data_IF_051307346704
#
_entry.id   IF_051307346704
#
_cell.length_a   1.000
_cell.length_b   1.000
_cell.length_c   1.000
_cell.angle_alpha   90.00
_cell.angle_beta   90.00
_cell.angle_gamma   90.00
#
_symmetry.space_group_name_H-M   'P 1'
#
loop_
_entity.id
_entity.type
_entity.pdbx_description
1 polymer ?
#
# COMPACT_ATOMS: atom_id res chain seq x y z
N UNK A 1 -7.59 -23.31 -24.14
CA UNK A 1 -7.58 -22.01 -23.23
C UNK A 1 -7.57 -22.32 -21.95
N UNK A 2 -6.02 -22.65 -21.34
CA UNK A 2 -6.59 -22.84 -20.16
C UNK A 2 -6.81 -21.59 -19.29
N UNK A 3 -7.81 -21.86 -18.52
CA UNK A 3 -8.77 -20.64 -17.31
C UNK A 3 -8.13 -20.66 -16.49
N UNK A 4 -7.43 -19.37 -15.74
CA UNK A 4 -7.31 -19.02 -14.12
C UNK A 4 -8.29 -18.21 -13.22
N UNK A 5 -7.91 -17.86 -12.10
CA UNK A 5 -9.16 -16.80 -11.36
C UNK A 5 -7.66 -16.37 -10.40
N UNK A 6 -7.44 -15.50 -9.62
CA UNK A 6 -7.05 -15.05 -8.61
C UNK A 6 -7.71 -14.71 -7.96
N UNK A 7 -7.54 -15.05 -6.46
CA UNK A 7 -7.60 -14.35 -5.48
C UNK A 7 -6.86 -13.56 -4.62
N UNK A 8 -6.93 -12.48 -4.57
CA UNK A 8 -5.63 -11.50 -4.13
C UNK A 8 -5.84 -10.84 -2.64
N UNK A 9 -5.07 -11.30 -2.12
CA UNK A 9 -4.96 -11.36 -0.32
C UNK A 9 -3.68 -9.61 -0.01
N UNK A 10 -3.82 -9.14 0.88
CA UNK A 10 -2.30 -8.19 1.64
C UNK A 10 -2.42 -6.92 0.85
N UNK A 11 -1.24 -6.27 0.92
CA UNK A 11 -1.06 -5.22 0.71
C UNK A 11 -0.83 -4.88 -1.43
N UNK A 12 -0.43 -3.50 -1.43
CA UNK A 12 -0.28 -2.49 -2.18
C UNK A 12 1.36 -3.51 -2.87
N UNK A 13 2.08 -3.69 -2.27
CA UNK A 13 3.00 -4.74 -2.84
C UNK A 13 2.86 -5.95 -3.35
N UNK A 14 1.70 -6.53 -2.81
CA UNK A 14 1.27 -8.27 -2.85
C UNK A 14 0.54 -7.93 -4.12
N UNK A 15 -0.18 -6.81 -4.33
CA UNK A 15 -1.10 -6.35 -5.76
C UNK A 15 -0.31 -6.54 -6.61
N UNK A 16 0.51 -5.57 -6.77
CA UNK A 16 1.50 -5.80 -7.39
C UNK A 16 1.99 -6.57 -8.71
N UNK A 17 2.55 -7.37 -7.60
CA UNK A 17 2.80 -9.03 -7.66
C UNK A 17 1.86 -9.89 -8.45
N UNK A 18 0.28 -9.94 -8.11
CA UNK A 18 -0.85 -10.28 -8.80
C UNK A 18 -0.88 -9.88 -10.12
N UNK A 19 -0.79 -8.62 -10.14
CA UNK A 19 -1.05 -8.09 -11.85
C UNK A 19 -0.16 -8.30 -12.44
N UNK A 20 0.99 -8.78 -12.24
CA UNK A 20 2.14 -9.35 -12.93
C UNK A 20 2.31 -10.30 -13.34
N UNK A 21 1.42 -11.42 -12.46
CA UNK A 21 1.21 -12.56 -12.53
C UNK A 21 0.09 -12.72 -13.28
N UNK A 22 -1.08 -11.88 -13.07
CA UNK A 22 -1.99 -11.78 -14.29
C UNK A 22 -1.90 -11.60 -15.75
N UNK A 23 -0.86 -10.48 -15.68
CA UNK A 23 -0.32 -10.08 -17.05
C UNK A 23 0.53 -10.45 -17.73
N UNK A 24 1.30 -11.45 -17.35
CA UNK A 24 2.28 -12.52 -17.62
C UNK A 24 1.46 -13.88 -18.18
N UNK A 25 0.69 -14.06 -17.35
CA UNK A 25 -0.49 -15.51 -17.90
C UNK A 25 -1.36 -14.96 -19.21
N UNK A 26 -1.74 -13.92 -19.41
CA UNK A 26 -2.81 -13.37 -20.29
C UNK A 26 -1.63 -13.51 -21.89
N UNK A 27 -0.50 -12.48 -21.35
CA UNK A 27 0.15 -12.54 -22.36
C UNK A 27 0.94 -14.52 -22.61
N UNK A 28 0.85 -15.38 -22.11
CA UNK A 28 1.44 -16.32 -22.46
C UNK A 28 -0.36 -17.27 -22.66
N UNK A 29 -1.07 -16.36 -23.42
CA UNK A 29 -2.27 -17.49 -23.58
C UNK A 29 -3.38 -17.99 -22.76
N UNK A 30 -2.90 -17.21 -21.54
CA UNK A 30 -4.17 -18.21 -20.26
C UNK A 30 -5.48 -17.31 -20.62
N UNK A 31 -6.59 -17.59 -19.91
CA UNK A 31 -7.77 -16.77 -19.94
C UNK A 31 -7.97 -16.39 -18.32
N UNK A 32 -7.85 -15.21 -18.35
CA UNK A 32 -8.27 -14.89 -16.97
C UNK A 32 -9.95 -15.19 -16.31
N UNK A 33 -10.93 -15.60 -15.74
CA UNK A 33 -12.06 -15.37 -15.08
C UNK A 33 -12.22 -14.75 -14.17
N UNK A 34 -13.64 -14.32 -13.78
CA UNK A 34 -14.38 -13.70 -12.98
C UNK A 34 -14.74 -14.79 -12.09
N UNK A 35 -15.28 -15.68 -11.84
CA UNK A 35 -15.67 -16.57 -10.80
C UNK A 35 -14.40 -17.93 -11.20
N UNK A 36 -14.48 -18.23 -9.90
CA UNK A 36 -13.77 -19.43 -9.52
C UNK A 36 -14.19 -20.90 -10.15
N UNK A 37 -15.48 -21.05 -10.19
CA UNK A 37 -16.30 -22.31 -11.32
C UNK A 37 -15.70 -22.44 -12.33
N UNK A 38 -15.57 -21.14 -12.92
CA UNK A 38 -15.02 -21.20 -14.59
C UNK A 38 -13.66 -21.45 -14.95
N UNK A 39 -12.48 -21.60 -13.97
CA UNK A 39 -11.09 -21.91 -13.71
C UNK A 39 -10.71 -23.08 -13.44
N UNK A 40 -9.83 -23.43 -14.37
CA UNK A 40 -8.75 -24.57 -13.79
C UNK A 40 -8.11 -24.51 -13.04
N UNK A 41 -7.38 -23.56 -13.03
CA UNK A 41 -5.89 -22.72 -11.36
C UNK A 41 -7.01 -22.07 -10.76
N UNK A 42 -7.40 -22.17 -9.75
CA UNK A 42 -7.20 -21.21 -8.84
C UNK A 42 -5.97 -20.52 -8.14
N UNK A 43 -5.32 -19.77 -8.10
CA UNK A 43 -3.81 -18.65 -7.64
C UNK A 43 -4.42 -18.20 -6.40
N UNK A 44 -4.29 -18.41 -5.18
CA UNK A 44 -4.29 -17.38 -3.93
C UNK A 44 -2.70 -16.84 -3.71
N UNK A 45 -2.93 -15.30 -4.34
CA UNK A 45 -1.98 -14.41 -3.77
C UNK A 45 -1.86 -14.46 -2.47
N UNK A 46 -1.21 -14.82 -1.72
CA UNK A 46 -1.29 -14.80 -0.08
C UNK A 46 -0.45 -13.91 0.03
N UNK A 47 -0.85 -13.27 1.93
CA UNK A 47 0.26 -12.12 2.18
C UNK A 47 0.50 -13.22 4.38
N UNK A 48 1.87 -13.05 3.98
CA UNK A 48 2.72 -13.54 4.99
C UNK A 48 3.06 -13.05 5.90
N UNK A 49 2.30 -12.11 5.92
CA UNK A 49 3.00 -10.56 6.85
C UNK A 49 2.51 -10.53 8.55
N UNK A 50 1.48 -10.94 8.50
CA UNK A 50 0.70 -10.69 10.63
C UNK A 50 0.09 -12.29 10.31
N UNK A 51 0.01 -12.57 11.50
CA UNK A 51 -1.06 -13.63 11.74
C UNK A 51 -2.95 -13.62 11.22
N UNK A 52 -3.34 -12.21 11.41
CA UNK A 52 -4.84 -12.32 10.99
C UNK A 52 -4.83 -12.80 9.21
N UNK A 53 -3.61 -11.85 8.75
CA UNK A 53 -4.04 -11.89 7.28
C UNK A 53 -3.07 -13.47 6.52
N UNK A 54 -2.24 -14.37 7.30
CA UNK A 54 -2.19 -15.56 7.20
C UNK A 54 -3.31 -16.58 7.32
N UNK A 55 -3.97 -16.08 8.13
CA UNK A 55 -4.88 -17.15 8.76
C UNK A 55 -5.81 -16.85 7.38
N UNK A 56 -6.60 -15.51 6.95
CA UNK A 56 -7.32 -14.91 5.79
C UNK A 56 -7.12 -15.74 4.46
N UNK A 57 -5.50 -15.93 4.42
CA UNK A 57 -5.06 -16.49 3.23
C UNK A 57 -5.36 -18.16 3.04
N UNK A 58 -5.18 -18.38 4.01
CA UNK A 58 -5.17 -20.01 4.51
C UNK A 58 -6.47 -20.46 4.61
N UNK A 59 -7.52 -19.84 5.26
CA UNK A 59 -8.98 -19.40 5.03
C UNK A 59 -9.37 -19.53 3.92
N UNK A 60 -8.99 -19.05 2.94
CA UNK A 60 -9.13 -19.04 1.26
C UNK A 60 -8.62 -20.70 0.28
N UNK A 61 -7.55 -21.10 1.10
CA UNK A 61 -6.71 -21.83 0.36
C UNK A 61 -8.20 -23.46 0.91
N UNK A 62 -8.36 -23.49 2.60
CA UNK A 62 -9.04 -24.37 2.66
C UNK A 62 -10.59 -24.02 2.14
N UNK A 63 -11.15 -23.14 1.96
CA UNK A 63 -12.51 -22.91 1.29
C UNK A 63 -12.12 -23.48 0.06
N UNK A 64 -11.64 -23.14 -0.79
CA UNK A 64 -11.08 -23.12 -2.26
C UNK A 64 -11.08 -24.60 -2.69
N UNK A 65 -10.07 -25.76 -1.60
CA UNK A 65 -9.99 -27.22 -1.78
C UNK A 65 -11.60 -27.82 -1.31
N UNK A 66 -12.20 -26.86 -0.32
CA UNK A 66 -13.69 -27.69 -0.21
C UNK A 66 -14.88 -27.44 -1.13
N UNK A 67 -14.60 -26.53 -1.77
CA UNK A 67 -15.43 -26.38 -3.14
C UNK A 67 -15.03 -26.82 -4.14
N UNK A 68 -13.69 -26.90 -4.72
CA UNK A 68 -13.26 -27.01 -5.68
C UNK A 68 -12.26 -28.40 -5.73
N UNK A 69 -12.87 -29.85 -5.30
CA UNK A 69 -12.00 -30.80 -5.39
C UNK A 69 -11.43 -31.26 -6.15
N UNK A 70 -11.59 -31.10 -7.84
CA UNK A 70 -10.82 -31.27 -8.69
C UNK A 70 -10.12 -30.47 -9.37
N UNK A 71 -10.10 -28.80 -9.67
CA UNK A 71 -9.30 -27.75 -9.61
C UNK A 71 -8.09 -27.85 -8.75
N UNK A 72 -7.01 -27.11 -9.81
CA UNK A 72 -5.79 -26.57 -9.37
C UNK A 72 -5.83 -25.46 -8.26
N UNK A 73 -5.02 -25.77 -7.11
CA UNK A 73 -5.05 -24.92 -6.21
C UNK A 73 -3.40 -24.51 -6.08
N UNK A 74 -3.31 -23.14 -6.02
CA UNK A 74 -2.07 -22.62 -6.50
C UNK A 74 -1.65 -21.53 -4.94
N UNK A 75 -1.12 -22.16 -4.20
CA UNK A 75 -0.50 -20.90 -3.16
C UNK A 75 0.29 -19.91 -3.90
N UNK A 76 0.34 -18.74 -4.05
CA UNK A 76 1.09 -18.09 -4.56
C UNK A 76 1.62 -16.70 -3.15
N UNK A 77 2.84 -16.06 -3.44
CA UNK A 77 2.98 -14.44 -2.50
C UNK A 77 3.96 -15.07 -1.35
N UNK A 78 3.59 -13.89 -0.68
CA UNK A 78 4.12 -13.62 0.59
C UNK A 78 4.08 -14.84 1.86
N UNK A 79 2.79 -15.39 1.81
CA UNK A 79 2.96 -16.81 2.92
C UNK A 79 3.19 -17.75 2.05
N UNK A 80 3.36 -18.07 0.51
CA UNK A 80 4.28 -19.29 -0.10
C UNK A 80 6.05 -19.08 -0.10
N UNK A 81 6.28 -17.68 0.50
CA UNK A 81 7.58 -17.44 0.06
C UNK A 81 8.18 -18.34 1.35
N UNK A 82 7.03 -17.65 2.33
CA UNK A 82 7.93 -17.49 3.88
C UNK A 82 7.86 -19.10 4.48
N UNK A 83 6.48 -19.65 3.74
CA UNK A 83 6.42 -21.07 4.92
C UNK A 83 6.39 -22.19 3.68
N UNK A 84 6.80 -21.96 2.33
CA UNK A 84 7.20 -23.00 1.23
C UNK A 84 7.43 -24.60 1.66
N UNK A 85 8.64 -25.21 3.05
CA UNK A 85 9.27 -26.09 3.05
C UNK A 85 8.19 -26.85 4.30
N UNK A 86 7.15 -25.44 5.09
CA UNK A 86 6.59 -26.14 6.13
C UNK A 86 5.14 -26.68 5.31
N UNK A 87 4.47 -25.83 4.17
CA UNK A 87 3.13 -26.01 3.26
C UNK A 87 3.54 -27.41 2.52
N UNK A 88 5.06 -27.65 2.05
CA UNK A 88 4.75 -28.76 0.97
C UNK A 88 4.70 -30.03 1.49
N UNK A 89 5.04 -30.05 3.34
CA UNK A 89 4.83 -31.47 3.90
C UNK A 89 2.95 -30.94 4.64
N UNK A 90 2.86 -30.22 4.86
CA UNK A 90 1.82 -30.57 6.15
C UNK A 90 -0.01 -29.36 5.10
N UNK A 91 0.18 -28.98 3.69
CA UNK A 91 -0.28 -28.11 3.01
C UNK A 91 -0.93 -29.21 2.03
N UNK A 92 -1.51 -30.54 2.42
CA UNK A 92 -1.85 -30.93 1.33
C UNK A 92 -3.26 -30.61 0.29
N UNK A 93 -3.86 -29.30 0.61
CA UNK A 93 -4.84 -28.95 0.14
C UNK A 93 -4.42 -28.16 -1.14
N UNK A 94 -3.02 -27.75 -1.61
CA UNK A 94 -2.54 -26.91 -2.33
C UNK A 94 -1.85 -27.78 -3.98
N UNK A 95 -2.07 -27.88 -4.66
CA UNK A 95 -1.43 -28.35 -5.79
C UNK A 95 -0.18 -27.74 -6.08
N UNK A 96 0.39 -26.46 -5.56
CA UNK A 96 1.85 -25.72 -6.30
C UNK A 96 1.73 -24.66 -5.25
N UNK A 97 2.72 -24.54 -4.35
CA UNK A 97 3.20 -23.40 -4.19
C UNK A 97 4.31 -22.86 -4.73
N UNK A 98 4.12 -21.18 -4.90
CA UNK A 98 4.80 -20.35 -5.53
C UNK A 98 5.21 -19.16 -4.73
N UNK A 99 6.83 -19.22 -4.86
CA UNK A 99 6.94 -18.03 -3.67
C UNK A 99 7.12 -16.75 -4.78
N UNK A 100 7.75 -15.27 -4.06
CA UNK A 100 7.55 -13.93 -4.67
C UNK A 100 8.87 -14.01 -5.41
N UNK A 101 10.31 -14.32 -5.48
CA UNK A 101 11.52 -14.10 -5.91
C UNK A 101 11.08 -14.09 -7.09
N UNK A 102 10.90 -14.79 -8.16
CA UNK A 102 10.60 -14.42 -9.52
C UNK A 102 9.11 -14.75 -9.93
N UNK A 103 8.69 -13.73 -10.34
CA UNK A 103 6.59 -13.68 -11.04
C UNK A 103 6.86 -14.64 -12.12
N UNK A 104 8.04 -13.76 -13.18
CA UNK A 104 7.81 -14.39 -14.26
C UNK A 104 8.06 -15.70 -14.75
N UNK A 105 8.40 -16.73 -13.77
CA UNK A 105 8.66 -18.13 -13.92
C UNK A 105 7.14 -18.69 -13.57
N UNK A 106 5.95 -18.02 -13.46
CA UNK A 106 4.72 -18.75 -13.12
C UNK A 106 4.30 -19.33 -14.44
N UNK A 107 4.25 -19.05 -15.32
CA UNK A 107 3.91 -19.75 -16.51
C UNK A 107 4.67 -21.59 -16.62
N UNK A 108 6.32 -21.55 -16.62
CA UNK A 108 6.74 -22.66 -16.33
C UNK A 108 6.30 -23.29 -14.92
N UNK A 109 5.82 -22.90 -13.81
CA UNK A 109 6.03 -23.21 -12.31
C UNK A 109 4.03 -23.88 -13.11
N UNK A 110 3.46 -23.21 -13.52
CA UNK A 110 1.97 -23.47 -13.99
C UNK A 110 2.31 -25.30 -14.69
N UNK A 111 2.75 -25.24 -15.62
CA UNK A 111 2.97 -26.44 -16.68
C UNK A 111 3.80 -27.52 -15.72
N UNK A 112 4.16 -27.11 -15.07
CA UNK A 112 4.79 -28.38 -13.83
C UNK A 112 3.80 -28.79 -12.54
N UNK A 113 3.13 -27.90 -12.69
CA UNK A 113 1.92 -28.15 -11.23
C UNK A 113 0.64 -29.55 -12.11
N UNK A 114 0.97 -29.03 -13.30
CA UNK A 114 0.00 -30.19 -14.36
C UNK A 114 0.29 -31.35 -14.37
N UNK A 115 1.99 -31.76 -14.01
CA UNK A 115 2.60 -32.73 -14.56
C UNK A 115 2.15 -33.26 -12.54
N UNK A 116 2.70 -32.46 -11.85
CA UNK A 116 3.44 -33.10 -10.56
C UNK A 116 2.24 -32.35 -9.43
N UNK A 117 2.20 -33.49 -8.53
CA UNK A 117 1.80 -33.06 -7.18
C UNK A 117 2.41 -32.72 -6.45
N UNK A 118 1.98 -31.71 -5.77
CA UNK A 118 2.51 -30.59 -4.53
C UNK A 118 3.80 -29.58 -5.05
N UNK A 119 4.30 -29.09 -6.03
CA UNK A 119 5.22 -28.77 -6.60
C UNK A 119 5.34 -27.83 -5.72
N UNK A 120 6.55 -27.41 -5.38
CA UNK A 120 7.37 -26.24 -4.69
C UNK A 120 8.12 -25.54 -5.61
N UNK A 121 8.20 -24.31 -5.88
CA UNK A 121 9.52 -23.42 -6.59
C UNK A 121 9.33 -22.43 -5.62
N UNK A 122 10.15 -22.07 -4.80
CA UNK A 122 10.95 -20.78 -4.65
C UNK A 122 12.33 -20.28 -4.97
N UNK A 123 12.26 -18.97 -5.53
CA UNK A 123 13.48 -18.48 -6.49
C UNK A 123 14.14 -17.71 -5.29
N UNK A 124 15.49 -17.57 -5.21
CA UNK A 124 16.36 -16.52 -4.74
C UNK A 124 15.91 -15.13 -5.15
N UNK A 125 15.76 -14.30 -4.15
CA UNK A 125 15.53 -13.34 -3.99
C UNK A 125 16.69 -12.20 -4.85
N UNK A 126 16.30 -12.10 -6.08
CA UNK A 126 17.38 -11.29 -6.67
C UNK A 126 16.94 -10.64 -7.93
N UNK A 127 17.02 -9.47 -8.08
CA UNK A 127 16.48 -8.36 -8.44
C UNK A 127 15.12 -7.54 -8.19
N UNK A 128 14.33 -7.67 -8.83
CA UNK A 128 12.90 -7.19 -8.97
C UNK A 128 12.69 -7.80 -9.94
N UNK A 129 11.21 -8.39 -9.74
CA UNK A 129 10.21 -8.87 -11.00
C UNK A 129 9.48 -7.61 -11.23
N UNK A 130 10.11 -7.39 -12.94
CA UNK A 130 9.40 -6.11 -13.21
C UNK A 130 8.33 -6.52 -14.87
N UNK A 131 7.66 -6.28 -15.15
CA UNK A 131 6.81 -6.82 -16.76
C UNK A 131 5.91 -5.25 -16.76
N UNK A 132 5.75 -5.48 -18.40
CA UNK A 132 4.74 -4.27 -18.59
C UNK A 132 3.36 -5.05 -17.93
N UNK A 133 2.51 -4.36 -17.45
CA UNK A 133 1.44 -4.82 -16.54
C UNK A 133 0.64 -4.31 -17.93
N UNK A 134 -0.59 -4.95 -18.29
CA UNK A 134 -1.99 -4.71 -19.05
C UNK A 134 -2.47 -4.99 -18.16
N UNK A 135 -2.98 -5.59 -16.55
CA UNK A 135 -4.07 -5.74 -16.16
C UNK A 135 -3.77 -5.09 -15.03
N UNK A 136 -4.64 -4.38 -13.98
CA UNK A 136 -4.84 -3.89 -13.04
C UNK A 136 -5.56 -3.91 -11.82
N UNK A 137 -5.55 -4.10 -10.21
CA UNK A 137 -6.60 -4.46 -9.69
C UNK A 137 -7.05 -3.35 -8.91
N UNK A 138 -6.50 -2.12 -9.04
CA UNK A 138 -7.01 -1.06 -8.41
C UNK A 138 -8.39 -0.16 -9.06
N UNK A 139 -8.68 0.78 -8.27
CA UNK A 139 -9.42 1.46 -8.96
C UNK A 139 -9.31 2.47 -10.27
N UNK A 140 -10.35 2.67 -11.26
CA UNK A 140 -9.74 3.17 -12.68
C UNK A 140 -8.64 4.30 -12.76
N UNK A 141 -7.93 3.86 -13.01
CA UNK A 141 -6.73 5.28 -13.48
C UNK A 141 -6.11 5.74 -12.39
N UNK A 142 -6.13 4.86 -11.78
CA UNK A 142 -4.81 4.72 -10.43
C UNK A 142 -4.27 3.70 -10.42
N UNK A 143 -2.78 3.54 -10.10
CA UNK A 143 -2.08 2.43 -10.22
C UNK A 143 -0.90 2.84 -8.92
N UNK A 144 -0.33 1.51 -8.67
CA UNK A 144 0.67 1.32 -7.63
C UNK A 144 1.98 1.15 -8.17
N UNK A 145 3.03 1.22 -8.88
CA UNK A 145 4.22 1.14 -9.23
C UNK A 145 5.46 0.84 -7.94
N UNK A 146 5.77 -0.16 -7.94
CA UNK A 146 7.08 -0.72 -6.87
C UNK A 146 8.36 -0.36 -7.16
N UNK A 147 8.92 0.83 -6.43
CA UNK A 147 10.19 1.35 -6.73
C UNK A 147 11.18 0.59 -6.46
N UNK A 148 11.07 0.01 -5.28
CA UNK A 148 12.18 -0.97 -4.23
C UNK A 148 11.23 -2.49 -3.86
N UNK A 149 12.04 -3.49 -3.64
CA UNK A 149 11.59 -4.98 -3.07
C UNK A 149 12.95 -5.09 -2.13
N UNK A 150 12.21 -5.88 -0.97
CA UNK A 150 13.16 -5.85 0.58
C UNK A 150 13.02 -4.66 1.19
N UNK A 151 13.80 -5.06 2.26
CA UNK A 151 14.38 -3.97 3.29
C UNK A 151 15.51 -4.80 3.86
N UNK A 152 16.42 -3.49 4.26
CA UNK A 152 17.56 -3.44 5.05
C UNK A 152 17.48 -2.98 6.61
N UNK A 153 15.97 -2.56 6.93
CA UNK A 153 16.14 -1.73 8.35
C UNK A 153 15.97 -2.54 9.00
N UNK A 154 15.77 -3.73 9.12
CA UNK A 154 15.86 -5.02 9.99
C UNK A 154 14.65 -4.57 11.39
N UNK A 155 13.91 -3.71 11.52
CA UNK A 155 13.11 -3.70 12.37
C UNK A 155 12.81 -4.70 13.10
N UNK A 156 12.49 -4.76 14.89
CA UNK A 156 12.98 -6.01 15.04
C UNK A 156 11.53 -6.93 14.97
N UNK A 157 10.25 -6.21 14.61
CA UNK A 157 9.34 -6.81 14.97
C UNK A 157 8.88 -7.46 13.18
N UNK A 158 9.27 -6.95 12.40
CA UNK A 158 9.16 -6.96 11.04
C UNK A 158 10.09 -8.42 10.28
N UNK A 159 8.76 -9.35 9.59
CA UNK A 159 9.03 -9.97 8.84
C UNK A 159 9.36 -9.65 7.52
N UNK A 160 9.31 -8.45 7.10
CA UNK A 160 9.71 -8.12 5.55
C UNK A 160 11.29 -8.83 5.10
N UNK A 161 12.73 -8.73 5.76
CA UNK A 161 13.58 -8.64 5.76
C UNK A 161 13.67 -10.64 5.66
N UNK A 162 12.84 -11.08 5.96
CA UNK A 162 12.63 -13.02 5.77
C UNK A 162 11.54 -13.06 4.23
N UNK A 163 10.94 -12.30 3.99
CA UNK A 163 10.01 -13.08 3.25
C UNK A 163 10.33 -12.26 1.54
N UNK A 164 10.80 -10.73 1.78
CA UNK A 164 11.32 -9.74 0.49
C UNK A 164 12.66 -9.30 0.75
N UNK A 165 13.65 -10.42 1.59
CA UNK A 165 15.02 -10.29 1.70
C UNK A 165 15.56 -8.69 1.43
N UNK A 166 16.60 -8.70 1.47
CA UNK A 166 17.32 -7.34 1.52
C UNK A 166 16.78 -6.27 0.40
N UNK A 167 17.10 -4.51 1.12
CA UNK A 167 16.66 -3.66 -0.38
C UNK A 167 17.23 -3.70 -1.63
N UNK A 168 16.33 -3.71 -2.67
CA UNK A 168 16.78 -3.43 -4.39
C UNK A 168 15.87 -3.04 -4.59
N UNK A 169 16.49 -2.08 -5.63
CA UNK A 169 16.12 -0.50 -6.14
C UNK A 169 16.09 -0.80 -7.14
N UNK A 170 14.91 -0.92 -8.42
CA UNK A 170 14.29 -0.45 -9.80
C UNK A 170 15.76 0.31 -10.01
N UNK A 171 16.11 0.83 -11.51
CA UNK A 171 16.48 1.62 -12.40
C UNK A 171 15.34 2.81 -12.45
N UNK A 172 15.92 3.99 -12.65
CA UNK A 172 15.32 5.08 -12.39
C UNK A 172 14.36 5.16 -13.98
N UNK A 173 15.24 4.86 -14.92
CA UNK A 173 14.80 4.84 -16.07
C UNK A 173 13.60 3.94 -16.70
N UNK A 174 13.33 3.00 -15.90
CA UNK A 174 12.41 1.68 -15.74
C UNK A 174 11.05 2.36 -15.19
N UNK A 175 11.81 2.65 -14.09
CA UNK A 175 10.19 3.35 -13.54
C UNK A 175 9.40 4.63 -14.25
N UNK A 176 10.29 5.37 -14.87
CA UNK A 176 9.94 6.59 -15.61
C UNK A 176 9.65 5.93 -16.75
N UNK A 177 10.12 5.11 -17.27
CA UNK A 177 9.22 4.30 -18.31
C UNK A 177 7.99 3.55 -18.14
N UNK A 178 7.71 3.14 -17.06
CA UNK A 178 6.56 2.35 -16.33
C UNK A 178 5.48 3.76 -16.39
N UNK A 179 6.21 4.50 -15.91
CA UNK A 179 5.21 5.87 -15.25
C UNK A 179 4.40 6.80 -16.80
N UNK A 180 5.40 6.67 -17.68
CA UNK A 180 5.26 7.45 -18.93
C UNK A 180 4.43 6.80 -19.39
N UNK A 181 4.47 5.02 -19.56
CA UNK A 181 3.17 3.70 -20.32
C UNK A 181 2.14 3.97 -19.80
N UNK A 182 2.05 4.53 -18.11
CA UNK A 182 0.44 4.48 -17.52
C UNK A 182 -0.14 5.48 -17.61
N UNK A 183 0.41 6.43 -17.88
CA UNK A 183 -0.11 8.14 -18.42
C UNK A 183 -0.45 8.18 -20.12
N UNK A 184 0.29 7.48 -20.38
CA UNK A 184 -0.50 7.19 -22.03
C UNK A 184 -1.64 6.01 -22.05
N UNK A 185 -1.80 5.74 -21.28
CA UNK A 185 -3.12 4.63 -20.65
C UNK A 185 -4.27 5.18 -20.12
N UNK A 186 -4.11 6.38 -19.60
CA UNK A 186 -5.12 7.34 -19.08
C UNK A 186 -5.01 7.32 -17.90
N UNK A 187 -3.68 6.54 -16.82
CA UNK A 187 -3.60 6.92 -15.31
C UNK A 187 -3.74 8.12 -14.74
N UNK A 188 -4.16 8.46 -13.75
CA UNK A 188 -4.08 9.73 -13.92
C UNK A 188 -3.54 9.51 -12.30
N UNK A 189 -3.35 8.91 -10.98
CA UNK A 189 -2.87 8.83 -9.41
C UNK A 189 -1.64 7.76 -10.09
N UNK A 190 -0.36 7.55 -9.37
CA UNK A 190 0.62 7.11 -9.41
C UNK A 190 1.08 7.31 -8.24
N UNK A 191 0.90 6.01 -7.53
CA UNK A 191 1.13 5.74 -6.08
C UNK A 191 2.61 4.77 -6.24
N UNK A 192 3.72 5.62 -5.60
CA UNK A 192 4.96 5.15 -5.65
C UNK A 192 4.79 4.16 -4.08
N UNK A 193 5.19 2.53 -4.45
CA UNK A 193 5.48 2.01 -3.22
C UNK A 193 6.60 1.27 -3.28
N UNK A 194 6.99 1.11 -2.06
CA UNK A 194 8.04 0.25 -1.66
C UNK A 194 7.83 -0.40 0.02
N UNK A 195 9.14 -0.86 0.62
CA UNK A 195 9.09 -0.95 1.96
C UNK A 195 9.32 0.41 3.12
N UNK A 196 10.44 1.02 2.13
CA UNK A 196 11.10 2.18 2.72
C UNK A 196 11.29 3.03 1.65
N UNK A 197 10.52 3.95 1.23
CA UNK A 197 10.68 5.07 -0.14
C UNK A 197 12.18 5.75 0.23
N UNK A 198 12.74 6.35 0.87
CA UNK A 198 13.23 6.98 1.75
C UNK A 198 14.49 6.48 1.28
N UNK A 199 14.75 4.61 1.41
CA UNK A 199 16.10 4.14 1.25
C UNK A 199 16.37 3.73 0.05
N UNK A 200 15.53 4.20 -0.99
CA UNK A 200 15.65 4.10 -2.57
C UNK A 200 16.56 4.83 -2.72
N UNK A 201 17.52 3.48 -3.70
CA UNK A 201 18.75 3.27 -4.17
C UNK A 201 20.25 3.02 -3.16
N UNK A 202 20.03 2.79 -2.34
CA UNK A 202 20.72 2.75 -0.90
C UNK A 202 20.99 1.13 -0.70
N UNK A 203 20.37 0.53 -1.33
CA UNK A 203 20.67 -1.26 -1.58
C UNK A 203 22.29 -1.97 -1.52
N UNK A 204 22.23 -3.12 -1.29
CA UNK A 204 24.22 -3.86 -1.14
C UNK A 204 24.61 -3.58 -2.43
N UNK A 205 23.70 -4.16 -3.57
CA UNK A 205 23.82 -4.46 -5.00
C UNK A 205 23.08 -3.11 -5.89
N UNK A 206 22.75 -2.05 -4.85
CA UNK A 206 22.12 -0.60 -5.61
C UNK A 206 23.34 0.16 -6.51
N UNK A 207 24.32 -0.18 -5.94
CA UNK A 207 25.83 1.16 -6.09
C UNK A 207 26.24 1.22 -7.73
N UNK A 208 26.02 0.06 -8.67
CA UNK A 208 25.86 0.30 -10.06
C UNK A 208 24.62 0.54 -10.73
N UNK A 209 23.73 0.59 -10.12
CA UNK A 209 22.40 1.17 -10.68
C UNK A 209 22.31 2.95 -10.68
N UNK A 210 23.42 3.31 -9.86
CA UNK A 210 23.48 4.92 -9.43
C UNK A 210 24.57 6.01 -9.34
N UNK A 211 24.61 6.92 -9.94
CA UNK A 211 26.00 7.45 -10.02
C UNK A 211 26.27 8.34 -8.46
N UNK A 212 27.20 7.94 -8.45
CA UNK A 212 28.23 7.73 -7.07
C UNK A 212 28.75 9.27 -6.86
N UNK A 213 28.99 10.14 -7.52
CA UNK A 213 29.03 11.38 -7.69
C UNK A 213 27.67 12.85 -7.30
N UNK A 214 26.60 11.85 -7.02
CA UNK A 214 25.55 12.57 -6.54
C UNK A 214 25.41 12.62 -5.12
N UNK A 215 25.23 13.40 -4.73
CA UNK A 215 25.00 13.87 -3.08
C UNK A 215 23.32 13.64 -2.59
N UNK A 216 22.70 14.32 -3.79
CA UNK A 216 21.26 14.23 -3.71
C UNK A 216 20.60 12.74 -3.45
N UNK A 217 19.62 12.91 -2.54
CA UNK A 217 18.79 11.37 -2.32
C UNK A 217 18.47 10.75 -3.97
N UNK A 218 17.76 9.69 -3.93
CA UNK A 218 18.09 8.72 -5.20
C UNK A 218 16.34 9.03 -5.15
N UNK A 219 15.81 8.99 -4.52
CA UNK A 219 14.45 9.21 -4.40
C UNK A 219 14.06 10.49 -5.27
N UNK A 220 14.76 11.71 -4.56
CA UNK A 220 14.81 12.95 -5.15
C UNK A 220 15.51 12.91 -6.98
N UNK A 221 16.76 12.04 -7.01
CA UNK A 221 16.68 12.11 -8.30
C UNK A 221 15.75 11.55 -9.66
N UNK A 222 14.76 10.32 -8.91
CA UNK A 222 13.64 9.53 -9.46
C UNK A 222 12.70 10.49 -9.70
N UNK A 223 12.29 11.71 -8.96
CA UNK A 223 11.19 12.76 -8.97
C UNK A 223 11.32 13.83 -9.78
N UNK A 224 12.50 14.02 -10.43
CA UNK A 224 13.23 15.11 -10.89
C UNK A 224 13.05 14.54 -11.91
N UNK A 225 13.58 13.26 -12.21
CA UNK A 225 13.17 12.94 -13.67
C UNK A 225 11.73 12.32 -13.98
N UNK A 226 11.12 12.29 -13.49
CA UNK A 226 9.26 12.11 -13.38
C UNK A 226 9.20 13.51 -14.06
N UNK A 227 9.06 14.22 -13.18
CA UNK A 227 9.09 16.07 -13.23
C UNK A 227 9.10 16.50 -14.57
N UNK A 228 9.69 15.74 -15.52
CA UNK A 228 9.99 16.19 -16.87
C UNK A 228 8.68 15.33 -17.69
N UNK A 229 8.39 14.78 -17.01
CA UNK A 229 6.59 13.95 -18.05
C UNK A 229 6.00 15.06 -18.27
N UNK A 230 5.34 15.29 -19.07
CA UNK A 230 4.12 15.93 -19.90
C UNK A 230 3.44 15.26 -19.28
N UNK A 231 1.88 16.34 -18.75
CA UNK A 231 0.34 15.34 -18.84
C UNK A 231 -0.12 15.64 -17.46
N UNK A 232 -0.97 15.96 -17.00
CA UNK A 232 -1.72 15.99 -15.46
C UNK A 232 -1.74 14.65 -15.16
N UNK A 233 -1.36 14.40 -13.80
CA UNK A 233 -0.90 13.20 -13.17
C UNK A 233 -1.21 13.51 -11.47
N UNK A 234 -1.09 12.85 -10.80
CA UNK A 234 0.00 12.59 -9.49
C UNK A 234 0.42 11.42 -9.18
N UNK A 235 1.66 12.08 -8.61
CA UNK A 235 2.42 11.22 -7.67
C UNK A 235 2.38 11.35 -6.23
N UNK A 236 2.09 10.14 -5.41
CA UNK A 236 1.94 9.75 -4.10
C UNK A 236 3.32 9.08 -3.66
N UNK A 237 3.51 9.33 -2.25
CA UNK A 237 5.04 8.70 -2.15
C UNK A 237 4.35 8.36 -0.61
N UNK A 238 3.90 6.44 -0.93
CA UNK A 238 3.58 5.49 0.46
C UNK A 238 4.78 4.60 0.85
N UNK A 239 4.94 4.74 2.31
CA UNK A 239 5.64 4.13 3.30
C UNK A 239 7.39 4.69 2.87
N UNK A 240 7.32 5.78 3.97
CA UNK A 240 8.82 6.60 3.94
C UNK A 240 8.86 6.11 5.59
N UNK A 241 10.07 5.81 6.11
CA UNK A 241 10.98 5.65 6.97
C UNK A 241 11.18 6.81 8.01
N UNK A 242 10.98 7.10 9.13
CA UNK A 242 11.14 8.12 9.76
C UNK A 242 12.76 8.85 10.01
N UNK A 243 13.96 7.99 10.03
CA UNK A 243 14.76 7.50 10.24
C UNK A 243 15.42 8.16 9.23
N UNK A 244 15.38 7.72 8.04
CA UNK A 244 15.54 8.81 6.43
C UNK A 244 15.19 9.12 5.84
N UNK A 245 14.03 9.50 6.39
CA UNK A 245 13.58 10.98 5.82
C UNK A 245 14.58 11.76 5.38
N UNK A 246 14.47 12.21 4.11
CA UNK A 246 15.38 13.28 3.33
C UNK A 246 14.38 14.69 2.69
N UNK A 247 14.60 15.83 3.48
CA UNK A 247 14.30 16.78 3.15
C UNK A 247 14.66 17.76 1.80
N UNK A 248 15.30 17.01 0.80
CA UNK A 248 15.24 16.74 -0.10
C UNK A 248 13.74 16.82 -1.07
N UNK A 249 13.38 15.75 -0.69
CA UNK A 249 12.06 15.54 -1.34
C UNK A 249 10.85 16.77 -1.28
N UNK A 250 11.06 17.20 -0.19
CA UNK A 250 10.21 18.84 0.22
C UNK A 250 10.23 19.89 -1.09
N UNK A 251 11.64 19.88 -1.15
CA UNK A 251 11.80 20.75 -2.74
C UNK A 251 11.43 20.01 -3.47
N UNK A 252 11.61 19.15 -3.97
CA UNK A 252 10.53 18.59 -4.75
C UNK A 252 9.34 18.94 -5.03
N UNK A 253 8.16 18.43 -4.38
CA UNK A 253 6.63 19.08 -4.37
C UNK A 253 6.48 20.51 -4.31
N UNK A 254 7.65 21.20 -3.64
CA UNK A 254 7.66 22.66 -3.99
C UNK A 254 7.59 23.32 -5.43
N UNK A 255 8.23 22.39 -6.25
CA UNK A 255 8.62 22.44 -7.73
C UNK A 255 7.64 21.72 -8.55
N UNK A 256 6.88 20.83 -8.24
CA UNK A 256 6.02 20.33 -8.96
C UNK A 256 4.73 19.53 -8.32
N UNK A 257 3.50 20.68 -8.81
CA UNK A 257 1.90 20.32 -8.15
C UNK A 257 1.84 18.73 -8.44
N UNK A 258 2.47 18.15 -9.07
CA UNK A 258 1.52 17.04 -9.17
C UNK A 258 2.03 15.93 -8.20
N UNK A 259 3.12 16.13 -7.32
CA UNK A 259 4.02 15.38 -6.98
C UNK A 259 3.13 15.93 -5.27
N UNK A 260 2.78 15.07 -4.92
CA UNK A 260 1.34 15.68 -3.71
C UNK A 260 1.53 15.53 -2.74
N UNK A 261 1.75 16.84 -1.59
CA UNK A 261 1.89 16.86 -0.30
C UNK A 261 1.37 15.84 0.81
N UNK A 262 1.63 14.89 0.56
CA UNK A 262 1.00 13.58 1.49
C UNK A 262 2.08 12.58 1.75
N UNK A 263 2.71 12.21 3.25
CA UNK A 263 3.56 11.60 3.32
C UNK A 263 3.25 10.25 4.40
N UNK A 264 3.04 9.45 3.94
CA UNK A 264 2.89 8.28 5.00
C UNK A 264 4.32 7.94 5.79
N UNK A 265 4.19 8.40 6.92
CA UNK A 265 5.64 8.14 7.82
C UNK A 265 5.01 7.02 9.27
N UNK A 266 5.47 5.77 9.37
CA UNK A 266 5.08 4.56 10.27
C UNK A 266 5.97 5.12 10.90
N UNK A 267 5.64 5.67 12.08
CA UNK A 267 6.28 6.10 13.54
C UNK A 267 6.38 4.50 14.40
N UNK A 268 5.69 3.96 14.24
CA UNK A 268 5.24 2.98 15.37
C UNK A 268 5.10 3.31 16.69
N UNK A 269 5.88 3.90 17.36
CA UNK A 269 5.33 4.22 18.99
C UNK A 269 5.61 6.03 18.82
N UNK A 270 5.56 6.04 19.77
CA UNK A 270 5.86 7.38 20.74
C UNK A 270 6.63 7.58 21.77
N UNK A 271 7.09 6.15 22.45
CA UNK A 271 8.00 6.26 23.36
C UNK A 271 9.59 5.61 23.50
N UNK A 272 10.88 6.82 23.57
CA UNK A 272 11.75 6.21 22.78
C UNK A 272 12.66 5.01 23.44
N UNK A 273 11.97 4.35 24.39
CA UNK A 273 12.60 3.17 24.65
C UNK A 273 12.17 1.94 23.51
N UNK A 274 10.59 2.05 23.41
CA UNK A 274 10.20 1.02 22.44
C UNK A 274 10.47 1.29 21.44
N UNK A 275 11.36 2.58 20.68
CA UNK A 275 11.22 3.40 19.47
C UNK A 275 12.82 2.25 19.38
N UNK A 276 13.90 2.33 20.32
CA UNK A 276 15.07 1.60 20.41
C UNK A 276 15.14 0.31 19.99
N UNK A 277 13.87 -0.02 20.84
CA UNK A 277 13.74 -1.59 21.32
C UNK A 277 13.00 -2.22 19.74
N UNK A 278 12.68 -1.46 18.91
CA UNK A 278 12.16 -1.97 17.55
C UNK A 278 12.84 -1.85 16.93
N UNK A 279 14.39 -1.58 16.85
CA UNK A 279 15.80 -1.21 16.21
C UNK A 279 15.96 -0.33 15.36
N UNK A 280 15.30 1.70 16.17
CA UNK A 280 15.47 2.45 15.35
C UNK A 280 15.99 3.26 16.10
N UNK A 281 16.48 3.96 15.00
CA UNK A 281 17.15 5.03 16.07
C UNK A 281 16.72 6.81 16.17
N UNK A 282 15.28 6.57 15.92
CA UNK A 282 15.02 7.94 16.29
C UNK A 282 14.04 7.99 17.87
N UNK A 283 13.82 9.31 17.96
CA UNK A 283 13.21 9.59 18.97
C UNK A 283 12.01 9.95 19.35
N UNK A 284 11.15 9.94 20.18
CA UNK A 284 9.86 10.74 20.53
C UNK A 284 9.96 12.22 20.11
N UNK A 285 11.20 12.90 20.67
CA UNK A 285 11.57 14.39 20.41
C UNK A 285 11.99 14.47 18.49
N UNK A 286 12.96 13.57 18.22
CA UNK A 286 13.29 13.63 16.81
C UNK A 286 12.16 13.50 15.70
N UNK A 287 11.13 12.78 16.51
CA UNK A 287 10.01 12.40 15.08
C UNK A 287 8.73 14.00 15.27
N UNK A 288 9.00 14.38 16.73
CA UNK A 288 7.90 15.73 16.31
C UNK A 288 8.76 16.42 15.85
N UNK A 289 10.03 17.10 16.26
CA UNK A 289 10.91 17.63 15.21
C UNK A 289 10.67 17.52 14.14
N UNK A 290 10.75 16.67 13.32
CA UNK A 290 10.55 16.13 11.82
C UNK A 290 8.91 16.57 11.37
N UNK A 291 8.15 16.21 11.79
CA UNK A 291 6.55 16.56 11.70
C UNK A 291 6.52 18.15 11.87
N UNK A 292 7.16 18.71 12.67
CA UNK A 292 7.19 20.14 12.90
C UNK A 292 7.99 21.25 11.86
N UNK A 293 8.97 20.41 11.52
CA UNK A 293 9.56 20.98 10.28
C UNK A 293 8.93 20.72 8.95
N UNK A 294 8.30 19.60 8.91
CA UNK A 294 7.60 19.04 7.47
C UNK A 294 6.45 20.07 7.63
N UNK A 295 5.81 20.95 8.30
CA UNK A 295 4.48 21.30 8.56
C UNK A 295 5.06 22.71 8.24
N UNK A 296 6.52 22.91 8.84
CA UNK A 296 6.85 24.84 8.65
C UNK A 296 7.37 24.63 7.30
N UNK A 297 7.32 23.75 6.18
CA UNK A 297 8.08 23.99 4.61
C UNK A 297 6.60 23.82 4.13
N UNK A 298 5.41 22.81 4.27
CA UNK A 298 4.30 22.62 3.88
C UNK A 298 3.63 22.60 4.24
N UNK A 299 2.81 23.67 4.78
CA UNK A 299 1.55 24.03 5.45
C UNK A 299 0.39 23.16 5.43
N UNK A 300 0.09 22.90 4.14
CA UNK A 300 -1.05 21.93 3.66
C UNK A 300 -0.98 20.78 3.60
N UNK A 301 0.24 19.89 4.28
CA UNK A 301 0.43 18.76 4.16
C UNK A 301 -0.37 18.12 4.94
N UNK A 302 -0.93 16.73 3.96
CA UNK A 302 -1.14 15.40 5.01
C UNK A 302 0.07 14.19 5.04
N UNK A 303 -0.34 14.30 6.41
CA UNK A 303 0.17 13.04 7.17
C UNK A 303 -0.65 11.79 7.36
N UNK A 304 -0.30 11.32 6.96
CA UNK A 304 -0.36 9.76 7.71
C UNK A 304 0.89 8.96 8.69
N UNK A 305 0.51 8.10 9.35
CA UNK A 305 0.85 7.57 10.18
C UNK A 305 0.98 5.80 10.58
N UNK A 306 1.55 5.19 11.27
CA UNK A 306 0.88 3.83 11.88
C UNK A 306 1.65 4.34 13.41
N UNK A 307 0.33 3.44 14.32
CA UNK A 307 1.16 3.05 15.37
C UNK A 307 0.99 1.95 15.71
N UNK A 308 1.79 1.14 16.78
CA UNK A 308 1.71 -0.26 17.32
C UNK A 308 1.33 0.09 18.51
N UNK A 309 0.49 -0.98 19.51
CA UNK A 309 0.32 -1.47 20.91
C UNK A 309 0.46 -2.57 21.10
N UNK A 310 0.91 -2.63 22.50
CA UNK A 310 1.16 -4.21 22.59
C UNK A 310 2.46 -4.42 22.75
N UNK A 311 3.77 -3.84 22.09
CA UNK A 311 5.01 -4.56 21.82
C UNK A 311 5.57 -4.73 23.09
N UNK A 312 6.16 -6.18 23.29
CA UNK A 312 7.30 -6.48 24.22
C UNK A 312 7.67 -5.39 24.79
N UNK A 313 7.32 -4.92 25.94
CA UNK A 313 7.90 -4.08 26.94
C UNK A 313 7.47 -2.57 27.34
N UNK A 314 6.34 -2.78 26.60
CA UNK A 314 5.41 -1.74 26.49
C UNK A 314 4.65 -1.66 27.94
N UNK A 315 5.04 -0.52 28.83
CA UNK A 315 4.46 -0.18 30.13
C UNK A 315 3.10 0.47 29.67
N UNK A 316 2.46 1.10 30.90
CA UNK A 316 1.70 2.13 30.99
C UNK A 316 1.75 3.13 30.54
N UNK A 317 3.59 3.61 31.52
CA UNK A 317 4.17 5.08 30.58
C UNK A 317 4.64 5.21 29.30
N UNK A 318 4.92 4.15 28.64
CA UNK A 318 5.08 4.15 27.48
C UNK A 318 4.05 4.10 26.31
N UNK A 319 3.09 3.57 26.72
CA UNK A 319 1.67 3.74 25.95
C UNK A 319 0.67 5.16 26.03
N UNK A 320 1.14 5.81 27.41
CA UNK A 320 1.15 7.35 27.67
C UNK A 320 1.63 8.20 26.78
N UNK A 321 3.18 8.02 26.23
CA UNK A 321 3.85 8.52 25.50
C UNK A 321 3.61 8.30 24.00
N UNK A 322 2.82 7.45 23.82
CA UNK A 322 2.31 7.15 22.27
C UNK A 322 0.94 7.64 22.12
N UNK A 323 0.46 8.24 23.33
CA UNK A 323 -1.31 9.19 23.06
C UNK A 323 -0.47 10.36 23.10
N UNK A 324 0.23 10.96 23.62
CA UNK A 324 0.64 12.19 24.22
C UNK A 324 1.52 12.69 22.57
N UNK A 325 2.09 11.66 21.82
CA UNK A 325 3.07 12.01 20.97
C UNK A 325 2.15 12.18 19.40
N UNK A 326 1.04 11.15 19.51
CA UNK A 326 -0.09 11.24 18.74
C UNK A 326 -1.04 13.13 18.38
N UNK A 327 -1.26 13.25 19.72
CA UNK A 327 -2.01 14.48 20.34
C UNK A 327 -0.97 15.39 19.90
N UNK A 328 0.39 15.15 19.52
CA UNK A 328 1.52 16.55 19.09
C UNK A 328 2.18 16.50 18.12
N UNK A 329 2.06 15.46 16.86
CA UNK A 329 2.05 15.45 15.88
C UNK A 329 1.00 15.40 15.15
N UNK A 330 -0.57 15.55 15.37
CA UNK A 330 -1.90 15.63 14.94
C UNK A 330 -1.71 14.79 13.39
N UNK A 331 -1.74 13.70 12.90
CA UNK A 331 -1.51 13.49 11.54
C UNK A 331 -3.31 13.56 11.13
N UNK A 332 -3.30 13.51 9.76
CA UNK A 332 -4.41 13.83 9.02
C UNK A 332 -5.10 12.56 9.04
N UNK A 333 -4.06 11.09 8.93
CA UNK A 333 -4.90 9.65 9.21
C UNK A 333 -3.48 9.04 9.88
N UNK A 334 -4.18 7.70 10.72
CA UNK A 334 -3.14 7.16 11.73
C UNK A 334 -3.82 6.03 11.65
N UNK A 335 -3.19 4.33 11.54
CA UNK A 335 -3.75 3.27 11.59
C UNK A 335 -3.24 2.57 13.19
N UNK A 336 -4.12 2.36 13.82
CA UNK A 336 -3.41 1.72 15.29
C UNK A 336 -3.76 0.39 15.39
N UNK A 337 -2.63 -0.50 15.24
CA UNK A 337 -2.28 -1.57 15.24
C UNK A 337 -2.27 -2.46 16.59
N UNK A 338 -2.45 -3.59 16.98
CA UNK A 338 -1.86 -4.36 18.09
C UNK A 338 -0.65 -5.32 17.18
N UNK A 339 0.54 -5.19 18.17
CA UNK A 339 1.70 -6.41 18.00
C UNK A 339 1.21 -7.66 17.37
N UNK A 340 1.58 -8.42 16.33
CA UNK A 340 1.69 -9.50 16.18
C UNK A 340 2.99 -10.09 16.15
N UNK A 341 2.94 -11.28 17.18
CA UNK A 341 4.02 -12.05 17.38
C UNK A 341 4.43 -12.87 16.05
N UNK A 342 5.75 -12.48 15.19
CA UNK A 342 5.85 -13.25 14.03
C UNK A 342 6.92 -13.91 14.52
N UNK A 343 7.06 -15.19 14.02
CA UNK A 343 7.95 -16.18 14.08
C UNK A 343 9.08 -15.65 13.34
N UNK A 344 10.74 -15.67 13.56
CA UNK A 344 12.12 -15.93 13.05
C UNK A 344 12.16 -14.00 13.66
N UNK A 345 11.31 -13.44 13.74
CA UNK A 345 11.70 -12.01 14.09
C UNK A 345 12.49 -11.90 15.24
N UNK A 346 13.73 -10.89 15.35
CA UNK A 346 13.67 -10.44 16.19
C UNK A 346 13.06 -10.40 18.35
N UNK A 347 11.88 -9.99 17.71
CA UNK A 347 10.61 -9.19 18.80
C UNK A 347 10.02 -10.76 19.03
N UNK A 348 9.97 -11.71 18.15
CA UNK A 348 9.14 -13.11 18.95
C UNK A 348 10.24 -13.76 19.93
N UNK A 349 11.13 -13.89 20.25
CA UNK A 349 11.93 -13.87 21.77
C UNK A 349 12.25 -12.60 22.73
N UNK A 350 11.51 -11.95 22.47
CA UNK A 350 11.65 -10.94 23.22
C UNK A 350 10.30 -10.89 24.73
N UNK A 351 11.11 -11.41 25.68
CA UNK A 351 10.40 -10.88 27.26
C UNK A 351 9.46 -10.03 27.62
N UNK A 352 8.77 -9.83 29.00
CA UNK A 352 7.83 -8.70 28.93
C UNK A 352 6.77 -8.15 28.06
N UNK A 353 5.98 -9.80 27.69
CA UNK A 353 4.54 -9.77 26.77
C UNK A 353 4.03 -9.06 27.41
N UNK A 354 2.84 -8.24 26.60
CA UNK A 354 1.40 -7.62 26.82
C UNK A 354 0.80 -8.43 26.14
N UNK A 355 -0.36 -8.64 27.42
CA UNK A 355 -1.73 -9.46 26.95
C UNK A 355 -2.36 -8.79 25.04
N UNK A 356 -2.76 -9.58 24.66
CA UNK A 356 -3.46 -9.51 23.49
C UNK A 356 -5.09 -8.54 23.93
N UNK A 357 -5.39 -8.68 25.16
CA UNK A 357 -6.65 -7.78 25.54
C UNK A 357 -5.94 -6.64 25.46
N UNK A 358 -5.14 -6.13 26.44
CA UNK A 358 -4.41 -5.41 26.74
C UNK A 358 -4.03 -4.03 25.34
N UNK A 359 -3.13 -4.70 24.44
CA UNK A 359 -2.94 -4.29 23.45
C UNK A 359 -3.82 -4.01 22.47
N UNK A 360 -5.11 -4.57 22.09
CA UNK A 360 -6.23 -4.56 21.37
C UNK A 360 -6.97 -3.09 22.04
N UNK A 361 -7.48 -3.32 23.19
CA UNK A 361 -7.52 -1.90 23.96
C UNK A 361 -7.08 -0.66 23.99
N UNK A 362 -5.77 -0.84 24.07
CA UNK A 362 -4.88 0.15 23.47
C UNK A 362 -4.25 0.60 22.12
N UNK A 363 -4.65 -0.10 21.30
CA UNK A 363 -4.98 0.41 19.72
C UNK A 363 -6.61 1.12 19.65
N UNK A 364 -7.54 0.25 20.30
CA UNK A 364 -8.90 1.39 20.18
C UNK A 364 -8.58 2.61 20.78
N UNK A 365 -7.97 2.92 21.82
CA UNK A 365 -8.07 4.12 22.39
C UNK A 365 -7.38 5.17 21.58
N UNK A 366 -6.23 4.64 20.73
CA UNK A 366 -5.52 5.51 19.63
C UNK A 366 -6.44 5.64 18.56
N UNK A 367 -7.10 5.10 18.18
CA UNK A 367 -7.85 5.01 17.13
C UNK A 367 -8.88 6.41 17.69
N UNK A 368 -10.06 6.11 18.51
CA UNK A 368 -10.71 7.44 18.80
C UNK A 368 -10.11 8.80 19.20
N UNK A 369 -9.02 8.82 19.55
CA UNK A 369 -8.01 9.99 19.87
C UNK A 369 -7.31 10.85 18.25
N UNK A 370 -7.40 9.69 17.45
CA UNK A 370 -7.18 9.67 15.65
C UNK A 370 -8.29 10.13 15.28
N UNK A 371 -9.57 9.80 15.25
CA UNK A 371 -10.66 9.90 14.91
C UNK A 371 -11.32 11.45 14.94
N UNK A 372 -10.89 11.75 16.62
CA UNK A 372 -10.99 13.32 16.81
C UNK A 372 -10.06 13.89 16.13
N UNK A 373 -8.91 14.07 16.09
CA UNK A 373 -8.11 14.57 15.11
C UNK A 373 -8.08 14.82 14.00
N UNK A 374 -8.74 13.53 13.21
CA UNK A 374 -9.13 13.44 11.40
C UNK A 374 -10.45 14.70 11.44
N UNK A 375 -11.26 14.54 12.51
CA UNK A 375 -12.84 15.38 12.02
C UNK A 375 -12.46 16.36 12.48
N UNK A 376 -11.32 16.89 12.85
CA UNK A 376 -11.06 18.54 13.81
C UNK A 376 -9.98 19.04 12.16
N UNK A 377 -9.23 18.02 11.56
CA UNK A 377 -8.88 18.07 10.31
C UNK A 377 -9.54 18.41 8.80
N UNK A 378 -10.47 17.62 9.03
CA UNK A 378 -11.30 17.43 8.01
C UNK A 378 -12.50 18.90 7.46
N UNK A 379 -12.78 19.68 9.19
CA UNK A 379 -13.31 20.49 9.10
C UNK A 379 -12.73 21.91 8.96
N UNK A 380 -11.46 21.83 8.27
CA UNK A 380 -10.57 22.89 8.33
C UNK A 380 -10.93 22.64 6.57
N UNK A 381 -11.13 21.48 5.78
CA UNK A 381 -11.25 21.36 4.41
C UNK A 381 -12.76 21.65 4.02
N UNK A 382 -13.51 21.30 4.53
CA UNK A 382 -14.60 22.00 4.12
C UNK A 382 -15.25 23.40 4.08
N UNK A 383 -16.26 23.53 2.89
CA UNK A 383 -16.52 25.11 2.21
C UNK A 383 -15.34 25.21 1.16
N UNK A 384 -14.60 23.91 0.73
CA UNK A 384 -13.86 24.42 -0.66
C UNK A 384 -14.05 23.87 -1.64
N UNK A 385 -13.06 23.94 -2.66
CA UNK A 385 -13.30 23.26 -4.22
C UNK A 385 -12.26 22.37 -4.12
N UNK A 386 -12.39 21.05 -4.60
CA UNK A 386 -11.58 20.01 -4.94
C UNK A 386 -11.52 19.05 -5.87
N UNK A 387 -10.33 19.07 -6.48
CA UNK A 387 -10.59 17.75 -7.61
C UNK A 387 -10.56 17.08 -7.21
N UNK A 388 -11.85 15.57 -7.22
CA UNK A 388 -11.76 14.38 -6.60
C UNK A 388 -11.81 13.28 -7.89
N UNK A 389 -10.49 12.18 -7.75
CA UNK A 389 -10.94 11.45 -8.86
C UNK A 389 -11.73 10.39 -8.25
N UNK A 390 -12.50 10.15 -9.54
CA UNK A 390 -13.85 9.31 -8.85
C UNK A 390 -13.75 7.83 -8.81
N UNK A 391 -13.86 6.70 -8.36
CA UNK A 391 -13.69 5.49 -8.28
C UNK A 391 -14.50 4.35 -8.57
N UNK A 392 -15.60 4.74 -7.68
CA UNK A 392 -17.38 4.30 -7.93
C UNK A 392 -18.31 5.52 -7.83
N UNK A 393 -19.09 4.84 -8.65
CA UNK A 393 -20.62 5.22 -8.75
C UNK A 393 -21.48 4.27 -7.95
N UNK A 394 -22.25 5.01 -7.68
CA UNK A 394 -22.99 4.51 -6.53
C UNK A 394 -24.47 4.68 -7.03
N UNK A 395 -25.53 3.89 -7.89
CA UNK A 395 -27.02 4.27 -8.09
C UNK A 395 -27.56 3.99 -7.03
N UNK A 396 -28.81 4.66 -7.09
CA UNK A 396 -29.39 4.55 -5.90
C UNK A 396 -30.90 4.51 -6.76
N UNK A 397 -32.23 4.29 -6.15
CA UNK A 397 -33.49 3.70 -7.05
C UNK A 397 -34.04 5.29 -6.88
N UNK A 398 -33.51 5.99 -6.25
CA UNK A 398 -34.08 7.44 -6.23
C UNK A 398 -33.68 8.39 -7.22
N UNK A 399 -33.80 9.95 -7.28
CA UNK A 399 -33.29 10.99 -8.71
C UNK A 399 -31.72 11.19 -8.06
N UNK A 400 -31.49 10.85 -6.82
CA UNK A 400 -30.32 11.62 -6.35
C UNK A 400 -29.56 10.41 -6.77
N UNK A 401 -27.79 10.44 -7.06
CA UNK A 401 -27.02 9.40 -6.98
C UNK A 401 -25.58 9.96 -6.04
N UNK A 402 -24.96 9.20 -5.73
CA UNK A 402 -23.53 9.17 -5.34
C UNK A 402 -22.77 8.41 -6.10
N UNK A 403 -21.65 9.32 -6.15
CA UNK A 403 -20.00 8.71 -6.24
C UNK A 403 -19.02 8.60 -5.16
N UNK A 404 -18.17 7.72 -5.28
CA UNK A 404 -17.05 7.91 -4.12
C UNK A 404 -15.57 8.01 -4.82
N UNK A 405 -15.09 8.96 -4.04
CA UNK A 405 -13.90 9.80 -5.05
C UNK A 405 -12.44 9.82 -3.88
N UNK A 406 -11.73 10.33 -4.39
CA UNK A 406 -10.43 10.71 -3.46
C UNK A 406 -10.01 12.30 -3.87
N UNK A 407 -9.59 13.23 -3.45
CA UNK A 407 -8.47 14.17 -2.79
C UNK A 407 -7.19 13.40 -2.98
N UNK A 408 -6.55 14.89 -3.24
CA UNK A 408 -5.00 14.89 -3.14
C UNK A 408 -4.51 13.95 -1.94
N UNK A 409 -5.24 14.55 -0.39
CA UNK A 409 -5.10 14.48 0.93
C UNK A 409 -5.76 12.96 1.53
N UNK A 410 -6.19 12.49 0.28
CA UNK A 410 -6.22 10.77 0.30
C UNK A 410 -5.75 9.99 -0.02
N UNK A 411 -4.80 8.65 0.08
CA UNK A 411 -4.48 7.72 0.02
C UNK A 411 -5.84 6.68 -0.48
N UNK A 412 -5.57 5.64 -1.61
CA UNK A 412 -6.62 4.88 -1.51
C UNK A 412 -6.53 3.36 -0.36
N UNK A 413 -7.89 2.73 -0.51
CA UNK A 413 -7.51 1.53 0.45
C UNK A 413 -7.62 2.02 1.66
N UNK A 414 -6.71 3.30 2.34
CA UNK A 414 -6.13 3.28 4.02
C UNK A 414 -6.95 4.74 4.48
N UNK A 415 -7.71 5.73 4.11
CA UNK A 415 -8.30 6.85 3.94
C UNK A 415 -9.63 6.83 4.03
N UNK A 416 -10.29 8.46 4.70
CA UNK A 416 -11.37 8.78 4.01
C UNK A 416 -11.80 9.22 2.86
N UNK A 417 -12.73 9.31 2.21
CA UNK A 417 -13.20 9.05 1.03
C UNK A 417 -14.13 10.70 0.80
N UNK A 418 -14.31 11.31 -0.41
CA UNK A 418 -15.59 12.07 -0.83
C UNK A 418 -16.65 10.96 -1.18
N UNK A 419 -17.40 11.58 -0.45
CA UNK A 419 -19.14 11.09 -1.15
C UNK A 419 -19.67 12.63 -1.54
N UNK A 420 -19.72 12.23 -3.43
CA UNK A 420 -20.37 13.11 -3.97
C UNK A 420 -21.18 12.79 -5.08
N UNK A 421 -22.16 14.14 -4.49
CA UNK A 421 -23.89 13.69 -4.60
C UNK A 421 -24.07 15.14 -5.70
N UNK A 422 -24.88 14.27 -6.84
CA UNK A 422 -25.37 14.87 -8.06
C UNK A 422 -27.07 13.69 -8.17
N UNK A 423 -27.49 14.65 -8.61
CA UNK A 423 -28.62 14.27 -9.66
C UNK A 423 -29.22 13.75 -10.90
N UNK A 424 -29.55 12.68 -11.17
CA UNK A 424 -29.99 11.62 -12.47
C UNK A 424 -30.02 12.75 -13.71
N UNK A 425 -30.88 13.63 -13.81
CA UNK A 425 -31.32 14.35 -14.61
C UNK A 425 -30.55 15.61 -14.96
N UNK A 426 -29.78 15.49 -14.08
CA UNK A 426 -28.28 16.53 -14.17
C UNK A 426 -27.00 15.69 -15.18
N UNK A 427 -27.58 15.94 -16.45
CA UNK A 427 -26.64 15.34 -17.77
C UNK A 427 -25.29 16.09 -17.79
N UNK A 428 -25.19 17.24 -17.65
CA UNK A 428 -23.41 17.66 -16.82
C UNK A 428 -22.99 16.64 -16.15
N UNK A 429 -23.15 16.45 -15.21
CA UNK A 429 -23.15 15.60 -13.92
C UNK A 429 -22.69 14.30 -13.95
N UNK A 430 -24.06 13.91 -14.63
CA UNK A 430 -23.84 12.34 -15.81
C UNK A 430 -23.05 12.23 -16.52
N UNK A 431 -22.53 13.17 -17.01
CA UNK A 431 -21.47 12.82 -18.28
C UNK A 431 -20.46 12.62 -17.66
N UNK A 432 -19.71 13.65 -16.72
CA UNK A 432 -18.43 14.36 -16.74
C UNK A 432 -18.15 12.97 -15.20
N UNK A 433 -19.07 12.85 -14.25
CA UNK A 433 -18.90 11.90 -13.17
C UNK A 433 -18.82 10.49 -13.57
N UNK A 434 -18.09 9.84 -14.10
CA UNK A 434 -17.30 8.50 -14.43
C UNK A 434 -16.44 8.00 -13.32
N UNK A 435 -16.45 6.92 -13.43
CA UNK A 435 -14.98 5.83 -12.69
C UNK A 435 -13.75 6.29 -13.36
N UNK A 436 -12.53 7.01 -12.67
CA UNK A 436 -11.62 7.19 -12.92
C UNK A 436 -11.22 8.67 -13.64
N UNK A 437 -12.59 9.43 -13.78
CA UNK A 437 -12.29 11.15 -13.91
C UNK A 437 -12.28 11.35 -12.99
N UNK A 438 -11.64 12.83 -12.87
CA UNK A 438 -11.10 13.93 -11.79
C UNK A 438 -12.05 15.16 -12.87
N UNK A 439 -12.84 15.07 -10.95
CA UNK A 439 -14.11 16.49 -11.32
C UNK A 439 -14.25 16.97 -10.15
N UNK A 440 -14.69 18.44 -10.21
CA UNK A 440 -14.48 19.47 -9.34
C UNK A 440 -15.41 18.96 -8.75
N UNK A 441 -15.74 19.43 -7.10
CA UNK A 441 -16.89 19.19 -6.25
C UNK A 441 -16.43 20.49 -4.70
N UNK A 442 -18.11 21.00 -4.33
CA UNK A 442 -17.72 21.58 -3.11
C UNK A 442 -17.70 20.60 -1.91
N UNK A 443 -16.93 20.92 -1.53
CA UNK A 443 -17.14 20.09 0.38
C UNK A 443 -17.47 20.72 0.85
N UNK A 444 -18.81 20.10 1.69
CA UNK A 444 -20.07 20.53 1.73
C UNK A 444 -19.70 20.27 3.21
N UNK A 445 -20.05 18.99 4.05
CA UNK A 445 -19.63 18.78 5.46
C UNK A 445 -18.91 17.59 5.71
N UNK A 446 -18.29 16.98 7.30
CA UNK A 446 -17.61 15.77 7.28
C UNK A 446 -18.86 15.04 7.52
N UNK A 447 -18.73 13.58 7.62
CA UNK A 447 -19.27 12.43 7.75
C UNK A 447 -18.41 11.52 8.22
N UNK A 448 -18.47 11.06 10.00
CA UNK A 448 -16.92 10.57 10.04
C UNK A 448 -15.65 10.85 9.79
N UNK A 449 -15.17 9.88 9.13
CA UNK A 449 -13.86 10.40 8.12
C UNK A 449 -13.92 11.11 6.62
N UNK A 450 -15.47 10.58 6.41
CA UNK A 450 -15.28 11.01 4.88
C UNK A 450 -15.91 12.71 4.81
N UNK A 451 -15.79 12.80 3.52
CA UNK A 451 -16.89 14.53 3.06
C UNK A 451 -17.60 14.14 2.19
N UNK A 452 -19.27 15.02 2.90
CA UNK A 452 -20.03 14.93 1.67
C UNK A 452 -20.06 15.98 1.15
N UNK A 453 -20.20 15.90 -0.37
CA UNK A 453 -19.76 16.68 -1.08
C UNK A 453 -21.50 17.06 -2.26
N UNK A 454 -20.67 18.10 -3.14
CA UNK A 454 -21.78 18.20 -4.27
C UNK A 454 -20.59 18.56 -5.50
N UNK A 455 -21.29 17.99 -6.81
CA UNK A 455 -20.32 18.33 -8.07
C UNK A 455 -20.88 19.88 -8.48
N UNK A 456 -19.87 20.50 -8.83
CA UNK A 456 -19.59 21.83 -9.27
C UNK A 456 -19.33 21.30 -11.42
N UNK A 457 -20.72 22.18 -12.02
CA UNK A 457 -21.16 22.17 -13.44
C UNK A 457 -19.49 23.57 -13.47
N UNK A 458 -19.05 23.40 -14.66
CA UNK A 458 -17.93 24.15 -15.22
C UNK A 458 -18.30 25.83 -15.64
N UNK A 459 -19.56 26.15 -15.51
CA UNK A 459 -20.74 27.23 -15.41
C UNK A 459 -20.87 28.23 -13.75
N UNK A 460 -20.18 27.44 -12.91
CA UNK A 460 -20.15 27.82 -11.94
C UNK A 460 -18.98 27.81 -11.62
N UNK A 461 -18.02 27.81 -12.30
CA UNK A 461 -16.22 28.00 -11.63
C UNK A 461 -15.75 29.89 -12.52
N UNK A 462 -17.03 30.60 -13.22
CA UNK A 462 -16.19 31.65 -13.20
C UNK A 462 -17.22 32.64 -12.38
#
# INVERSE_FOLDING_TARGET
>A
MSKFYIDQHGCAKNQVDGEIIVSKLLDDGFELVQNADDADYIIINSCGFIESAKKESLDSVYNARKLYSKKKIILAGCLAERYSEIFKENLPEVDGIFGNGNLLKITDFISSVKKKKSFVEVYPQEGISCYNRNYFMNFKNSAYVKITEGCSNYCSFCAIPIIRGELRSRPIKDIVFEIKDLIKKGFFEINLIGQDLAAYGTGKNDKNLFNKDSNNSKLCELLKEISKLKGKFWIRLLYIHPDHFNFDIVECIKKDDRILPYFDIPFQSGDTELIKRMNRNGSKASYISLVKKLKKELPDIALRTTLMTGFPGETESAFENSKSFLQSIRPDWAGCFSYSREEDTLAYGFKNRVSKKIAKNRAMELEIIQQEISQEKLKKRIRKYYDVLIEEIVNTDGETCFAIGRAWFQAPDVDGSFVVRFDKDDLEACKSIKEGRLVQVFADRVSGVDIDSHFIKDSELN
#
